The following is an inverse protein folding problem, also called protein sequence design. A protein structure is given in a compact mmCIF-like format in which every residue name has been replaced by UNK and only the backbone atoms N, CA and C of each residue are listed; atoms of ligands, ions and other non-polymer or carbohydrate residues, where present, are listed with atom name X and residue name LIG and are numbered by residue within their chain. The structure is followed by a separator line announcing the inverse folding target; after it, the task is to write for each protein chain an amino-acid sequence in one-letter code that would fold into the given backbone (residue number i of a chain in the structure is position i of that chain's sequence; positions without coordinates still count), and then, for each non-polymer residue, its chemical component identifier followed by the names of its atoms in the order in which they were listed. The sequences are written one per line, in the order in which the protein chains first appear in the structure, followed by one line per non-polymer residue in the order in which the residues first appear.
data_IF_120412680727
#
_entry.id   IF_120412680727
#
_cell.length_a   1.000
_cell.length_b   1.000
_cell.length_c   1.000
_cell.angle_alpha   90.00
_cell.angle_beta   90.00
_cell.angle_gamma   90.00
#
_symmetry.space_group_name_H-M   'P 1'
#
loop_
_entity.id
_entity.type
_entity.pdbx_description
1 polymer ?
#
# COMPACT_ATOMS: atom_id res chain seq x y z
N UNK A 1 -2.62 -26.61 4.35
CA UNK A 1 -3.09 -26.22 3.40
C UNK A 1 -3.18 -26.97 2.20
N UNK A 2 -4.68 -27.24 2.02
CA UNK A 2 -4.62 -28.11 0.55
C UNK A 2 -4.41 -27.30 -0.87
N UNK A 3 -3.75 -28.07 -2.20
CA UNK A 3 -3.32 -27.35 -2.88
C UNK A 3 -4.39 -26.18 -3.34
N UNK A 4 -6.19 -26.74 -3.61
CA UNK A 4 -6.83 -25.48 -3.75
C UNK A 4 -7.10 -24.33 -2.83
N UNK A 5 -6.79 -24.87 -1.55
CA UNK A 5 -7.00 -23.91 -0.78
C UNK A 5 -5.55 -22.63 -0.64
N UNK A 6 -4.65 -23.49 -1.37
CA UNK A 6 -3.24 -22.02 -1.55
C UNK A 6 -4.21 -21.47 -2.89
N UNK A 7 -3.95 -22.29 -3.61
CA UNK A 7 -4.51 -21.54 -5.29
C UNK A 7 -5.81 -20.87 -5.07
N UNK A 8 -6.59 -20.72 -4.16
CA UNK A 8 -7.62 -20.03 -3.56
C UNK A 8 -7.00 -18.28 -2.47
N UNK A 9 -6.14 -18.99 -1.70
CA UNK A 9 -5.67 -17.38 -0.75
C UNK A 9 -4.75 -16.99 -1.90
N UNK A 10 -3.65 -17.58 -2.60
CA UNK A 10 -2.96 -16.75 -3.73
C UNK A 10 -3.98 -15.66 -4.41
N UNK A 11 -5.10 -16.02 -4.76
CA UNK A 11 -5.91 -14.77 -5.35
C UNK A 11 -6.77 -14.07 -4.80
N UNK A 12 -6.89 -14.34 -3.27
CA UNK A 12 -7.75 -13.56 -2.22
C UNK A 12 -6.13 -12.63 -1.57
N UNK A 13 -5.29 -12.75 -1.55
CA UNK A 13 -3.57 -11.90 -1.15
C UNK A 13 -3.62 -10.77 -2.52
N UNK A 14 -4.05 -10.98 -3.70
CA UNK A 14 -3.67 -10.37 -5.09
C UNK A 14 -5.48 -9.57 -4.64
N UNK A 15 -6.52 -10.32 -4.82
CA UNK A 15 -7.53 -9.33 -4.77
C UNK A 15 -7.35 -8.32 -3.14
N UNK A 16 -6.94 -8.57 -2.61
CA UNK A 16 -6.95 -7.79 -1.25
C UNK A 16 -5.64 -6.67 -1.44
N UNK A 17 -4.70 -6.83 -2.35
CA UNK A 17 -3.77 -5.50 -2.67
C UNK A 17 -4.18 -4.95 -4.00
N UNK A 18 -5.08 -5.25 -4.49
CA UNK A 18 -5.74 -4.58 -5.91
C UNK A 18 -7.26 -3.37 -4.85
N UNK A 19 -7.35 -3.71 -3.79
CA UNK A 19 -8.19 -2.96 -2.91
C UNK A 19 -7.65 -2.02 -2.27
N UNK A 20 -6.58 -2.21 -1.66
CA UNK A 20 -5.71 -1.28 -1.13
C UNK A 20 -5.26 -0.50 -1.96
N UNK A 21 -4.44 -0.37 -3.44
CA UNK A 21 -4.45 0.55 -4.81
C UNK A 21 -5.75 1.39 -4.90
N UNK A 22 -7.13 0.55 -5.05
CA UNK A 22 -8.59 1.25 -4.95
C UNK A 22 -8.46 2.36 -4.11
N UNK A 23 -8.53 1.81 -2.95
CA UNK A 23 -8.53 2.86 -1.70
C UNK A 23 -7.84 4.01 -1.72
N UNK A 24 -6.94 3.72 -2.03
CA UNK A 24 -5.77 5.07 -2.16
C UNK A 24 -6.30 5.66 -3.19
N UNK A 25 -6.30 4.84 -4.51
CA UNK A 25 -7.07 5.62 -5.73
C UNK A 25 -8.03 6.67 -5.52
N UNK A 26 -8.98 5.43 -5.44
CA UNK A 26 -10.65 6.07 -5.22
C UNK A 26 -10.88 7.10 -4.00
N UNK A 27 -9.91 7.30 -2.95
CA UNK A 27 -9.80 8.80 -2.09
C UNK A 27 -11.03 8.00 -1.11
N UNK A 28 -10.98 6.04 -0.99
CA UNK A 28 -12.24 5.43 0.04
C UNK A 28 -11.45 4.41 1.09
N UNK A 29 -11.64 5.73 2.31
CA UNK A 29 -11.24 5.75 3.54
C UNK A 29 -11.40 4.71 4.21
N UNK A 30 -12.78 4.11 4.17
CA UNK A 30 -13.50 2.56 4.50
C UNK A 30 -13.17 1.28 3.63
N UNK A 31 -12.41 1.34 2.58
CA UNK A 31 -11.97 0.43 1.22
C UNK A 31 -10.65 0.25 2.02
N UNK A 32 -9.58 1.81 2.09
CA UNK A 32 -8.34 1.55 2.43
C UNK A 32 -7.95 0.73 4.27
N UNK A 33 -8.96 1.40 4.94
CA UNK A 33 -8.64 0.98 6.06
C UNK A 33 -9.17 -0.85 6.05
N UNK A 34 -9.97 -1.24 5.25
CA UNK A 34 -10.69 -2.27 5.55
C UNK A 34 -9.35 -3.86 5.00
N UNK A 35 -8.10 -3.09 4.71
CA UNK A 35 -7.26 -4.32 4.14
C UNK A 35 -6.12 -4.73 5.12
N UNK A 36 -6.34 -3.65 5.90
CA UNK A 36 -5.19 -3.65 7.27
C UNK A 36 -5.76 -4.46 8.13
N UNK A 37 -4.87 -5.02 8.90
CA UNK A 37 -5.02 -6.01 10.88
C UNK A 37 -5.13 -4.99 11.01
N UNK A 38 -5.80 -4.65 12.74
CA UNK A 38 -5.44 -3.78 13.44
C UNK A 38 -3.79 -4.08 14.01
N UNK A 39 -3.76 -2.55 14.18
CA UNK A 39 -1.54 -2.93 14.57
C UNK A 39 -0.98 -3.06 13.36
N UNK A 40 -1.71 -2.93 12.20
CA UNK A 40 -0.71 -3.17 11.12
C UNK A 40 0.64 -2.61 10.73
N UNK A 41 1.73 -2.58 10.35
CA UNK A 41 2.96 -1.77 10.06
C UNK A 41 2.81 -1.19 8.77
N UNK A 42 2.97 0.17 8.89
CA UNK A 42 3.45 0.77 7.37
C UNK A 42 4.73 1.70 7.86
N UNK A 43 5.56 1.27 6.91
CA UNK A 43 6.92 1.76 6.57
C UNK A 43 6.57 2.52 5.11
N UNK A 44 6.78 3.71 4.66
CA UNK A 44 6.90 4.50 3.63
C UNK A 44 8.46 5.72 3.56
N UNK A 45 9.00 5.32 4.68
CA UNK A 45 10.25 6.10 4.57
C UNK A 45 11.32 6.42 3.97
N UNK A 46 11.21 5.61 2.82
CA UNK A 46 12.00 5.36 1.40
C UNK A 46 10.84 7.21 0.51
N UNK A 47 9.57 7.29 1.12
CA UNK A 47 9.27 8.78 0.38
C UNK A 47 9.80 10.25 1.19
N UNK A 48 10.87 9.82 1.99
CA UNK A 48 11.19 10.63 2.36
C UNK A 48 12.79 11.06 1.95
N UNK A 49 13.29 11.69 1.50
CA UNK A 49 14.58 12.07 1.19
C UNK A 49 15.59 11.53 2.56
N UNK A 50 15.04 11.98 3.33
CA UNK A 50 16.10 11.88 4.93
C UNK A 50 15.62 10.98 5.67
N UNK A 51 14.47 9.77 5.05
CA UNK A 51 14.08 8.71 6.23
C UNK A 51 13.17 8.95 7.39
N UNK A 52 12.32 10.07 6.90
CA UNK A 52 11.35 10.77 8.21
C UNK A 52 10.78 9.14 8.77
N UNK A 53 10.94 9.40 10.18
CA UNK A 53 10.88 8.37 10.75
C UNK A 53 9.08 9.06 11.20
N UNK A 54 8.10 9.56 11.07
CA UNK A 54 7.01 9.84 11.06
C UNK A 54 6.39 9.10 10.02
N UNK A 55 6.65 8.47 8.83
CA UNK A 55 6.43 7.28 7.92
C UNK A 55 6.22 6.13 8.45
N UNK A 56 6.83 6.13 9.36
CA UNK A 56 7.03 4.47 9.53
C UNK A 56 5.80 4.86 11.18
N UNK A 57 4.59 3.95 11.16
CA UNK A 57 3.50 3.87 12.06
C UNK A 57 3.56 2.09 12.03
N UNK A 58 2.05 2.46 13.39
CA UNK A 58 1.98 0.94 13.98
C UNK A 58 0.27 0.95 13.85
N UNK A 59 -0.41 2.29 13.32
CA UNK A 59 -1.62 2.81 13.40
C UNK A 59 -2.61 3.08 11.94
N UNK A 60 -2.85 1.56 11.57
CA UNK A 60 -3.29 1.81 10.38
C UNK A 60 -4.42 2.69 10.05
N UNK A 61 -4.88 3.25 11.03
CA UNK A 61 -6.02 4.31 11.18
C UNK A 61 -5.44 5.93 10.89
N UNK A 62 -4.58 5.93 11.72
CA UNK A 62 -4.02 7.80 11.51
C UNK A 62 -2.93 7.14 9.98
N UNK A 63 -2.18 5.63 9.45
CA UNK A 63 -1.93 6.11 8.14
C UNK A 63 -2.95 6.38 7.10
N UNK A 64 -4.32 5.45 7.16
CA UNK A 64 -5.23 6.51 6.28
C UNK A 64 -5.54 7.77 6.18
N UNK A 65 -6.04 7.86 7.44
CA UNK A 65 -6.57 9.52 7.77
C UNK A 65 -5.15 10.18 6.91
N UNK A 66 -3.80 10.33 7.33
CA UNK A 66 -2.76 11.15 6.65
C UNK A 66 -2.59 11.00 5.13
N UNK A 67 -2.66 9.77 4.78
CA UNK A 67 -2.56 9.56 3.48
C UNK A 67 -3.92 10.22 2.32
N UNK A 68 -4.75 9.92 2.93
CA UNK A 68 -5.81 10.85 2.35
C UNK A 68 -5.57 12.09 2.46
N UNK A 69 -5.52 13.02 3.87
CA UNK A 69 -4.92 14.24 4.10
C UNK A 69 -4.24 14.45 2.40
N UNK A 70 -3.06 13.84 3.26
CA UNK A 70 -1.75 14.46 1.80
C UNK A 70 -2.38 14.70 0.46
N UNK A 71 -3.42 13.53 0.03
CA UNK A 71 -3.81 13.36 -1.50
C UNK A 71 -4.94 13.73 -1.54
N UNK A 72 -5.79 14.90 -0.69
CA UNK A 72 -6.83 15.80 -1.31
C UNK A 72 -6.32 16.65 -2.84
N UNK A 73 -7.49 16.52 -3.76
CA UNK A 73 -6.94 17.11 -4.87
C UNK A 73 -6.01 16.37 -5.75
N UNK A 74 -5.15 15.34 -5.68
CA UNK A 74 -3.98 14.87 -6.02
C UNK A 74 -5.00 13.65 -7.09
N UNK A 75 -4.79 13.75 -8.35
CA UNK A 75 -5.01 12.52 -9.13
C UNK A 75 -4.20 11.23 -8.95
N UNK A 76 -4.05 9.84 -8.74
CA UNK A 76 -2.92 9.58 -8.49
C UNK A 76 -3.54 7.67 -9.13
N UNK A 77 -2.46 6.78 -9.69
CA UNK A 77 -3.25 6.06 -10.25
C UNK A 77 -1.31 4.90 -9.49
N UNK A 78 -2.29 3.81 -8.55
CA UNK A 78 -1.25 2.92 -7.94
C UNK A 78 -1.13 1.52 -8.76
N UNK A 79 -0.02 0.92 -9.13
CA UNK A 79 0.18 -0.04 -10.35
C UNK A 79 0.87 -1.10 -9.47
N UNK A 80 0.07 -2.34 -9.30
CA UNK A 80 1.27 -3.50 -8.79
C UNK A 80 1.23 -4.27 -10.27
N UNK A 81 2.53 -5.30 -10.27
CA UNK A 81 3.13 -6.27 -10.98
C UNK A 81 2.66 -7.54 -10.03
N UNK A 82 3.51 -8.52 -11.41
CA UNK A 82 3.29 -9.56 -10.35
C UNK A 82 4.04 -9.98 -9.69
N UNK A 83 3.55 -10.28 -8.58
CA UNK A 83 4.37 -11.12 -7.48
C UNK A 83 4.69 -12.09 -7.01
N UNK A 84 6.06 -11.83 -6.00
CA UNK A 84 6.07 -13.06 -5.81
C UNK A 84 5.38 -13.05 -4.23
N UNK A 85 5.03 -14.35 -3.91
CA UNK A 85 3.92 -14.62 -3.20
C UNK A 85 4.50 -16.00 -2.35
N UNK A 86 5.00 -15.90 -0.51
CA UNK A 86 5.61 -16.85 0.06
C UNK A 86 4.08 -17.32 0.85
N UNK A 87 4.04 -18.64 1.18
CA UNK A 87 3.37 -18.72 2.27
C UNK A 87 4.46 -19.06 3.37
N UNK A 88 4.52 -18.48 4.08
CA UNK A 88 5.19 -19.25 5.88
C UNK A 88 4.44 -19.98 6.58
N UNK A 89 3.26 -20.21 7.00
CA UNK A 89 2.07 -21.24 7.41
C UNK A 89 0.53 -21.22 6.46
N UNK A 90 -0.06 -21.69 7.00
CA UNK A 90 -1.14 -21.64 6.27
C UNK A 90 -2.21 -20.21 6.91
N UNK A 91 -1.73 -19.32 7.27
CA UNK A 91 -2.43 -18.47 8.27
C UNK A 91 -1.16 -17.03 8.15
N UNK A 92 -0.05 -17.47 7.83
CA UNK A 92 0.67 -16.47 7.26
C UNK A 92 1.44 -16.40 6.09
N UNK A 93 1.62 -15.23 5.24
CA UNK A 93 1.96 -15.25 4.15
C UNK A 93 3.04 -13.62 3.97
N UNK A 94 4.23 -13.56 2.97
CA UNK A 94 4.63 -12.52 2.75
C UNK A 94 4.38 -12.09 0.71
N UNK A 95 4.57 -11.25 0.53
CA UNK A 95 4.57 -10.88 -0.88
C UNK A 95 5.69 -9.74 -1.05
N UNK A 96 6.89 -9.44 -2.72
CA UNK A 96 7.48 -8.75 -2.87
C UNK A 96 6.43 -8.36 -4.06
N UNK A 97 5.87 -7.17 -4.00
CA UNK A 97 5.10 -6.12 -5.78
C UNK A 97 5.73 -5.12 -6.50
N UNK A 98 6.52 -6.23 -7.50
CA UNK A 98 7.02 -4.93 -8.56
C UNK A 98 6.04 -3.49 -8.66
N UNK A 99 6.04 -2.21 -8.80
CA UNK A 99 5.34 -0.87 -8.47
C UNK A 99 5.02 0.21 -9.02
N UNK A 100 4.85 0.50 -9.49
CA UNK A 100 5.01 2.11 -10.19
C UNK A 100 3.39 2.79 -9.66
N UNK A 101 4.06 4.42 -9.35
CA UNK A 101 3.12 5.16 -9.20
C UNK A 101 2.85 6.10 -10.35
N UNK A 102 1.75 7.16 -10.14
CA UNK A 102 1.90 8.23 -10.95
C UNK A 102 0.97 9.49 -9.94
N UNK A 103 1.28 10.28 -9.67
CA UNK A 103 0.62 11.71 -9.02
C UNK A 103 0.62 12.65 -9.77
N UNK A 104 -0.69 13.62 -9.61
CA UNK A 104 -0.52 14.58 -10.17
C UNK A 104 -1.52 15.86 -9.14
N UNK A 105 -1.11 16.68 -8.79
CA UNK A 105 -1.75 17.88 -8.12
C UNK A 105 -2.89 18.54 -9.29
N UNK A 106 -4.09 18.47 -9.22
CA UNK A 106 -4.91 19.49 -10.06
C UNK A 106 -4.47 20.98 -9.81
N UNK A 107 -5.13 21.91 -10.46
CA UNK A 107 -4.71 23.24 -10.19
C UNK A 107 -5.12 23.95 -8.43
N UNK A 108 -6.39 23.37 -7.84
CA UNK A 108 -7.29 23.87 -6.94
C UNK A 108 -6.68 22.70 -5.78
N UNK A 109 -5.39 21.82 -6.19
CA UNK A 109 -5.09 20.89 -4.39
C UNK A 109 -4.17 21.82 -3.62
N UNK A 110 -4.69 21.60 -2.45
CA UNK A 110 -4.25 22.54 -1.59
C UNK A 110 -2.54 21.99 -1.35
N UNK A 111 -1.66 22.91 -1.15
CA UNK A 111 -0.16 22.84 -1.27
C UNK A 111 0.16 22.21 0.28
N UNK A 112 0.06 20.48 -0.15
CA UNK A 112 0.43 19.99 1.09
C UNK A 112 1.83 18.86 0.71
N UNK A 113 1.82 18.52 -0.52
CA UNK A 113 3.10 17.88 -0.75
C UNK A 113 3.96 19.19 -1.49
N UNK A 114 5.31 18.87 -2.14
CA UNK A 114 6.46 19.23 -2.23
C UNK A 114 6.76 19.31 -3.81
N UNK A 115 5.72 18.76 -4.53
CA UNK A 115 5.42 18.95 -5.96
C UNK A 115 4.15 18.97 -6.82
N UNK A 116 4.56 18.89 -7.78
CA UNK A 116 2.93 18.96 -8.91
C UNK A 116 2.95 17.90 -9.62
N UNK A 117 4.03 17.16 -9.70
CA UNK A 117 3.74 15.77 -10.11
C UNK A 117 5.15 14.78 -9.68
N UNK A 118 4.84 13.47 -9.35
CA UNK A 118 5.54 12.38 -9.02
C UNK A 118 5.06 11.40 -9.78
N UNK A 119 6.62 10.19 -10.66
CA UNK A 119 6.46 9.05 -11.00
C UNK A 119 7.57 8.03 -10.70
N UNK A 120 6.81 7.28 -9.99
CA UNK A 120 8.21 6.48 -9.61
C UNK A 120 8.22 5.04 -9.92
N UNK A 121 9.13 3.87 -9.45
CA UNK A 121 8.69 2.72 -9.40
C UNK A 121 9.62 2.25 -8.26
N UNK A 122 9.29 1.07 -7.63
CA UNK A 122 9.94 0.19 -6.61
C UNK A 122 9.44 -1.12 -6.48
N UNK A 123 9.36 -1.41 -5.19
CA UNK A 123 8.46 -2.77 -4.19
C UNK A 123 7.93 -2.51 -3.50
N UNK A 124 6.81 -3.41 -3.12
CA UNK A 124 5.83 -3.20 -2.00
C UNK A 124 6.54 -4.42 -1.26
N UNK A 125 7.24 -4.35 -0.15
CA UNK A 125 7.35 -5.48 0.68
C UNK A 125 6.53 -5.99 2.08
N UNK A 126 5.38 -6.95 1.47
CA UNK A 126 4.22 -6.67 2.35
C UNK A 126 4.18 -8.42 3.44
N UNK A 127 3.37 -8.49 4.26
CA UNK A 127 3.13 -9.93 4.99
C UNK A 127 1.93 -9.42 5.40
N UNK A 128 1.37 -10.31 5.20
CA UNK A 128 -0.20 -10.81 5.08
C UNK A 128 -0.35 -12.03 6.25
N UNK A 129 -1.72 -11.77 7.00
CA UNK A 129 -2.29 -13.03 8.19
C UNK A 129 -3.89 -13.16 7.50
N UNK A 130 -3.96 -14.44 7.74
CA UNK A 130 -5.67 -14.94 7.51
C UNK A 130 -6.43 -14.50 8.62
N UNK A 131 -7.28 -13.77 8.77
CA UNK A 131 -8.12 -13.31 9.79
C UNK A 131 -9.77 -14.12 9.99
N UNK A 132 -10.74 -14.20 10.62
CA UNK A 132 -11.91 -14.68 10.57
C UNK A 132 -12.53 -13.68 9.41
N UNK A 133 -12.20 -12.43 9.13
CA UNK A 133 -12.43 -11.88 7.65
C UNK A 133 -11.53 -12.03 6.55
N UNK A 134 -11.03 -12.98 6.82
CA UNK A 134 -10.22 -13.10 5.65
C UNK A 134 -8.79 -12.57 5.75
N UNK A 135 -8.12 -12.86 4.37
CA UNK A 135 -6.80 -12.45 4.86
C UNK A 135 -6.60 -10.20 4.93
N UNK A 136 -5.31 -10.63 5.71
CA UNK A 136 -5.37 -8.94 5.95
C UNK A 136 -3.72 -8.42 5.53
N UNK A 137 -3.27 -6.92 5.63
CA UNK A 137 -2.04 -6.50 5.31
C UNK A 137 -1.57 -6.07 7.06
N UNK A 138 -0.49 -7.01 7.14
CA UNK A 138 0.06 -7.06 8.96
C UNK A 138 1.23 -5.93 8.88
N UNK A 139 1.77 -5.83 7.59
CA UNK A 139 2.62 -4.91 7.68
C UNK A 139 2.56 -4.76 5.72
N UNK A 140 3.74 -3.55 5.60
CA UNK A 140 3.81 -2.92 4.30
C UNK A 140 4.88 -1.86 4.24
N UNK A 141 6.21 -2.11 3.91
CA UNK A 141 6.65 -1.81 3.66
C UNK A 141 7.22 -1.27 1.80
N UNK A 142 7.50 0.12 1.67
CA UNK A 142 7.63 0.98 0.23
C UNK A 142 9.30 1.00 0.19
N UNK A 143 9.61 0.18 -0.79
CA UNK A 143 11.52 0.38 -1.44
C UNK A 143 10.74 0.91 -2.58
N UNK A 144 11.88 2.40 -2.55
CA UNK A 144 11.64 2.83 -4.17
C UNK A 144 13.37 3.06 -4.62
N UNK A 145 12.95 2.31 -5.51
CA UNK A 145 14.27 2.50 -7.16
C UNK A 145 14.39 3.48 -7.60
N UNK A 146 13.05 3.99 -7.78
CA UNK A 146 13.10 5.59 -8.68
C UNK A 146 12.39 6.40 -8.68
N UNK A 147 12.58 8.05 -8.05
CA UNK A 147 11.67 8.74 -7.88
C UNK A 147 11.97 10.08 -9.29
N UNK A 148 11.07 10.37 -9.72
CA UNK A 148 10.81 11.18 -10.33
C UNK A 148 9.98 12.64 -9.92
N UNK A 149 10.57 13.53 -9.74
CA UNK A 149 9.31 14.43 -8.86
C UNK A 149 9.84 15.68 -10.52
N UNK A 150 8.31 16.62 -10.04
CA UNK A 150 8.04 17.94 -11.52
C UNK A 150 7.49 19.03 -10.76
#
# INVERSE_FOLDING_TARGET
MATTERLLALEEIKALKARYFRGVDSKDAALLRSVFADGAETDFRSESPTGDPALHQHDPDAFVRNTLYALEGVDTMHLGFMPEIEFLSDDEAQARWPMNDRLWLREDAPPRLPFRRLEGWGWYHDRYRRTAEGWKIVSTRLERAKLIVG
#
